data_IF_277997438320
#
_entry.id   IF_277997438320
#
_cell.length_a   1.000
_cell.length_b   1.000
_cell.length_c   1.000
_cell.angle_alpha   90.00
_cell.angle_beta   90.00
_cell.angle_gamma   90.00
#
_symmetry.space_group_name_H-M   'P 1'
#
loop_
_entity.id
_entity.type
_entity.pdbx_description
1 polymer ?
#
# COMPACT_ATOMS: atom_id res chain seq x y z
N UNK A 1 10.69 2.78 -21.35
CA UNK A 1 10.88 4.11 -20.95
C UNK A 1 11.82 4.64 -19.73
N UNK A 2 12.80 5.36 -19.79
CA UNK A 2 13.84 5.50 -18.72
C UNK A 2 13.05 5.50 -17.38
N UNK A 3 11.82 5.72 -17.39
CA UNK A 3 11.25 5.79 -15.78
C UNK A 3 10.87 4.54 -15.37
N UNK A 4 10.57 3.25 -16.28
CA UNK A 4 10.02 1.75 -15.85
C UNK A 4 11.38 1.48 -15.32
N UNK A 5 12.70 1.62 -15.98
CA UNK A 5 13.96 1.19 -15.48
C UNK A 5 13.70 1.58 -14.19
N UNK A 6 13.86 2.97 -13.91
CA UNK A 6 14.36 3.67 -12.67
C UNK A 6 13.54 2.74 -11.41
N UNK A 7 12.01 1.85 -12.05
CA UNK A 7 11.35 1.41 -11.17
C UNK A 7 12.45 0.34 -10.91
N UNK A 8 11.99 -0.37 -11.84
CA UNK A 8 12.86 -1.55 -11.83
C UNK A 8 14.13 -1.65 -10.97
N UNK A 9 14.42 -0.83 -10.60
CA UNK A 9 15.94 -0.93 -9.92
C UNK A 9 15.48 0.17 -8.22
N UNK A 10 14.05 0.15 -8.09
CA UNK A 10 13.51 0.89 -6.78
C UNK A 10 14.09 -0.08 -5.28
N UNK A 11 13.97 0.86 -4.45
CA UNK A 11 13.93 -0.23 -3.22
C UNK A 11 11.98 -0.99 -3.15
N UNK A 12 11.41 -0.41 -4.04
CA UNK A 12 10.43 -1.08 -3.46
C UNK A 12 10.01 -2.79 -4.16
N UNK A 13 11.00 -2.87 -5.56
CA UNK A 13 11.11 -3.91 -6.23
C UNK A 13 12.05 -4.84 -5.82
N UNK A 14 13.13 -4.19 -4.45
CA UNK A 14 13.46 -5.04 -3.86
C UNK A 14 12.91 -5.63 -2.73
N UNK A 15 12.22 -5.13 -1.80
CA UNK A 15 11.51 -5.04 -1.30
C UNK A 15 10.27 -5.99 -1.68
N UNK A 16 9.59 -6.06 -2.60
CA UNK A 16 8.88 -7.34 -3.71
C UNK A 16 9.69 -8.59 -3.69
N UNK A 17 10.89 -8.20 -3.98
CA UNK A 17 12.00 -9.69 -4.38
C UNK A 17 12.05 -10.12 -2.99
N UNK A 18 12.32 -9.50 -1.55
CA UNK A 18 12.49 -9.96 -0.45
C UNK A 18 10.80 -11.19 0.01
N UNK A 19 9.82 -10.38 -0.11
CA UNK A 19 8.24 -10.88 -0.29
C UNK A 19 8.57 -12.51 -0.95
N UNK A 20 8.38 -12.46 -2.50
CA UNK A 20 8.76 -13.71 -3.35
C UNK A 20 9.29 -14.71 -2.81
N UNK A 21 10.96 -14.45 -2.26
CA UNK A 21 12.03 -15.29 -1.79
C UNK A 21 11.12 -15.84 -0.53
N UNK A 22 11.05 -15.04 0.26
CA UNK A 22 10.66 -15.42 1.60
C UNK A 22 9.46 -16.10 2.24
N UNK A 23 8.62 -15.58 1.57
CA UNK A 23 7.33 -16.00 0.93
C UNK A 23 6.25 -15.99 2.34
N UNK A 24 6.33 -15.04 2.99
CA UNK A 24 5.79 -14.57 4.63
C UNK A 24 3.76 -14.79 4.49
N UNK A 25 3.50 -15.59 5.37
CA UNK A 25 2.13 -15.19 5.75
C UNK A 25 1.33 -14.46 5.62
N UNK A 26 2.23 -12.89 5.70
CA UNK A 26 1.37 -11.69 5.68
C UNK A 26 2.92 -10.87 5.29
N UNK A 27 2.09 -9.66 4.19
CA UNK A 27 3.06 -8.90 3.82
C UNK A 27 2.45 -7.38 4.09
N UNK A 28 2.80 -6.98 4.53
CA UNK A 28 2.75 -5.33 5.01
C UNK A 28 3.81 -4.22 4.21
N UNK A 29 3.54 -3.47 3.08
CA UNK A 29 4.17 -2.04 2.80
C UNK A 29 3.59 -1.06 2.82
N UNK A 30 3.90 0.26 3.75
CA UNK A 30 3.86 1.37 4.18
C UNK A 30 4.58 2.26 3.34
N UNK A 31 3.82 3.58 2.85
CA UNK A 31 4.61 5.05 2.01
C UNK A 31 4.23 5.75 2.23
N UNK A 32 4.18 7.17 1.51
CA UNK A 32 3.22 8.18 1.58
C UNK A 32 2.29 7.96 0.80
N UNK A 33 1.33 9.43 1.02
CA UNK A 33 -0.17 8.86 0.43
C UNK A 33 0.07 8.67 -1.07
N UNK A 34 0.89 9.76 -1.67
CA UNK A 34 0.80 10.01 -3.03
C UNK A 34 1.84 8.62 -3.78
N UNK A 35 1.85 7.90 -2.85
CA UNK A 35 2.31 6.27 -3.62
C UNK A 35 1.34 5.57 -4.51
N UNK A 36 -0.07 5.93 -4.19
CA UNK A 36 -1.25 5.43 -4.55
C UNK A 36 -1.38 6.44 -6.24
N UNK A 37 -0.56 7.66 -6.53
CA UNK A 37 -1.10 8.11 -7.71
C UNK A 37 -0.05 8.50 -8.49
N UNK A 38 1.45 8.32 -7.89
CA UNK A 38 2.54 7.97 -8.30
C UNK A 38 2.44 7.77 -9.91
N UNK A 39 3.43 8.66 -11.01
CA UNK A 39 2.96 8.27 -12.36
C UNK A 39 1.52 7.39 -12.77
N UNK A 40 0.45 8.04 -12.66
CA UNK A 40 -0.55 7.83 -13.02
C UNK A 40 -0.85 6.60 -12.65
N UNK A 41 -0.60 5.87 -10.74
CA UNK A 41 -0.95 4.82 -10.32
C UNK A 41 -0.13 3.66 -10.97
N UNK A 42 0.80 4.08 -11.93
CA UNK A 42 1.28 2.48 -12.51
C UNK A 42 2.59 1.80 -11.48
N UNK A 43 3.36 2.49 -10.48
CA UNK A 43 3.86 2.14 -9.18
C UNK A 43 2.82 0.83 -7.94
N UNK A 44 1.87 1.21 -8.05
CA UNK A 44 0.92 1.20 -7.34
C UNK A 44 0.24 -0.19 -7.70
N UNK A 45 0.24 -0.16 -9.73
CA UNK A 45 -0.64 -1.18 -10.11
C UNK A 45 0.80 -2.17 -10.51
N UNK A 46 2.06 -1.76 -10.52
CA UNK A 46 3.16 -2.76 -10.73
C UNK A 46 3.05 -3.77 -9.79
N UNK A 47 3.31 -2.91 -8.07
CA UNK A 47 3.29 -3.82 -6.91
C UNK A 47 2.36 -4.61 -6.77
N UNK A 48 0.66 -3.98 -7.23
CA UNK A 48 -0.60 -5.03 -7.08
C UNK A 48 -0.62 -6.32 -7.97
N UNK A 49 -0.22 -5.63 -9.46
CA UNK A 49 0.31 -6.71 -10.24
C UNK A 49 1.46 -8.17 -9.69
N UNK A 50 2.44 -7.84 -9.25
CA UNK A 50 3.80 -8.55 -8.92
C UNK A 50 3.18 -9.44 -7.50
N UNK A 51 2.62 -8.88 -6.69
CA UNK A 51 2.12 -9.45 -5.56
C UNK A 51 1.03 -10.67 -5.95
N UNK A 52 0.07 -10.11 -6.84
CA UNK A 52 -1.19 -11.48 -7.62
C UNK A 52 -0.24 -12.26 -8.30
N UNK A 53 0.75 -12.03 -9.36
CA UNK A 53 1.65 -12.61 -9.82
C UNK A 53 2.69 -13.98 -9.00
N UNK A 54 2.57 -13.58 -8.03
CA UNK A 54 3.32 -14.36 -6.45
C UNK A 54 2.18 -15.39 -5.96
N UNK A 55 0.86 -15.02 -5.65
CA UNK A 55 -0.35 -15.89 -5.93
C UNK A 55 -1.17 -15.04 -4.51
N UNK A 56 -0.18 -14.23 -3.61
CA UNK A 56 -0.23 -13.18 -2.89
C UNK A 56 -2.48 -12.97 -2.96
N UNK A 57 -3.25 -12.64 -1.97
CA UNK A 57 -4.26 -11.90 -2.18
C UNK A 57 -3.60 -10.66 -1.65
N UNK A 58 -4.42 -9.40 -2.25
CA UNK A 58 -3.77 -8.28 -1.68
C UNK A 58 -4.26 -7.27 -1.74
N UNK A 59 -4.80 -6.09 -1.12
CA UNK A 59 -5.43 -4.80 -1.10
C UNK A 59 -4.56 -3.69 -0.52
N UNK A 60 -5.01 -2.66 -1.27
CA UNK A 60 -4.49 -0.99 -0.85
C UNK A 60 -5.69 -0.44 0.08
N UNK A 61 -4.93 0.69 0.68
CA UNK A 61 -5.59 2.07 1.24
C UNK A 61 -4.79 2.95 1.62
N UNK A 62 -5.38 4.35 2.01
CA UNK A 62 -5.32 5.20 2.36
C UNK A 62 -6.09 5.79 3.99
N UNK A 63 -5.02 5.77 4.76
CA UNK A 63 -5.01 6.03 6.57
C UNK A 63 -4.81 7.28 6.81
N UNK A 64 -5.71 8.27 7.89
CA UNK A 64 -5.19 8.72 8.52
C UNK A 64 -4.71 8.08 9.91
N UNK A 65 -3.46 9.17 10.42
CA UNK A 65 -2.91 8.42 11.57
C UNK A 65 -3.97 9.72 13.00
N UNK A 66 -3.73 10.68 12.31
CA UNK A 66 -5.46 11.35 13.49
C UNK A 66 -6.21 10.54 13.76
N UNK A 67 -7.11 9.55 12.72
CA UNK A 67 -8.05 9.06 13.29
C UNK A 67 -7.67 7.60 14.13
N UNK A 68 -6.48 7.41 14.82
CA UNK A 68 -6.04 6.46 15.70
C UNK A 68 -5.01 6.61 16.59
N UNK A 69 -5.82 8.18 17.50
CA UNK A 69 -4.62 9.19 18.47
C UNK A 69 -4.36 9.07 18.47
N UNK A 70 -3.72 9.99 17.42
CA UNK A 70 -2.49 10.88 17.14
C UNK A 70 -2.82 12.06 17.05
N UNK A 71 -2.73 13.29 17.59
CA UNK A 71 -2.41 14.42 17.23
C UNK A 71 -2.01 14.94 16.08
N UNK A 72 -1.91 14.36 14.94
CA UNK A 72 -0.89 14.66 13.98
C UNK A 72 -1.81 14.62 12.40
N UNK A 73 -1.89 15.35 11.61
CA UNK A 73 -2.12 15.06 10.08
C UNK A 73 -0.94 14.31 9.35
N UNK A 74 -1.27 12.97 9.34
CA UNK A 74 -0.61 11.91 8.75
C UNK A 74 -1.13 10.76 7.74
N UNK A 75 -1.11 10.96 6.33
CA UNK A 75 -1.71 10.61 5.56
C UNK A 75 -0.47 9.40 5.09
N UNK A 76 -0.84 7.61 5.08
CA UNK A 76 -0.46 6.86 4.69
C UNK A 76 -0.73 6.16 3.62
N UNK A 77 -0.40 5.43 2.67
CA UNK A 77 -0.73 4.54 1.26
C UNK A 77 -0.11 3.03 2.51
N UNK A 78 -1.34 2.04 2.39
CA UNK A 78 -0.67 0.87 3.03
C UNK A 78 -1.32 -0.11 2.19
N UNK A 79 -0.29 -0.76 1.98
CA UNK A 79 -0.32 -2.50 1.21
C UNK A 79 -0.53 -3.55 1.85
N UNK A 80 -1.84 -3.89 2.03
CA UNK A 80 -1.45 -5.48 2.71
C UNK A 80 -1.94 -6.67 1.40
N UNK A 81 -1.29 -7.34 2.19
CA UNK A 81 -1.21 -9.42 1.13
C UNK A 81 -0.96 -10.35 2.14
N UNK A 82 -1.78 -11.33 1.94
CA UNK A 82 -1.76 -12.42 2.65
C UNK A 82 -1.15 -13.93 1.62
N UNK A 83 -0.92 -14.83 2.25
CA UNK A 83 -0.08 -15.97 1.58
C UNK A 83 -1.35 -16.62 1.03
N UNK A 84 -1.68 -17.59 -0.07
CA UNK A 84 -2.65 -18.16 -0.34
C UNK A 84 -2.97 -19.58 1.11
N UNK A 85 -4.11 -19.51 1.14
CA UNK A 85 -4.87 -20.58 2.58
C UNK A 85 -4.83 -19.23 4.04
N UNK A 86 -4.65 -17.68 3.86
CA UNK A 86 -4.63 -17.30 4.99
C UNK A 86 -5.87 -16.18 4.67
N UNK A 87 -6.02 -15.15 5.71
CA UNK A 87 -7.45 -14.22 5.25
C UNK A 87 -6.59 -13.06 5.55
N UNK A 88 -7.21 -12.55 4.44
CA UNK A 88 -6.93 -11.18 4.11
C UNK A 88 -7.22 -10.15 5.34
N UNK A 89 -6.69 -9.44 5.84
CA UNK A 89 -7.06 -8.34 6.84
C UNK A 89 -7.83 -7.02 6.36
N UNK A 90 -8.22 -6.77 6.81
CA UNK A 90 -9.72 -5.50 6.60
C UNK A 90 -8.47 -4.57 7.28
N UNK A 91 -8.63 -3.42 6.89
CA UNK A 91 -7.89 -1.84 8.02
C UNK A 91 -8.67 -1.44 8.60
N UNK A 92 -8.55 -1.12 9.89
CA UNK A 92 -8.71 -0.91 10.96
C UNK A 92 -9.65 0.51 10.88
N UNK A 93 -10.97 0.13 11.24
CA UNK A 93 -11.87 1.57 11.48
C UNK A 93 -11.50 2.72 12.25
N UNK A 94 -11.56 3.98 12.06
CA UNK A 94 -11.35 4.97 12.53
C UNK A 94 -11.86 5.15 13.90
N UNK A 95 -10.91 4.82 15.43
CA UNK A 95 -11.14 4.91 16.53
C UNK A 95 -11.30 6.39 17.18
N UNK A 96 -10.95 7.37 16.35
CA UNK A 96 -10.78 8.63 16.89
C UNK A 96 -11.74 9.72 15.67
N UNK A 97 -12.15 10.94 16.15
CA UNK A 97 -13.26 11.88 15.27
C UNK A 97 -11.46 12.55 14.86
N UNK A 98 -11.53 13.20 13.50
CA UNK A 98 -10.54 13.82 13.14
C UNK A 98 -10.95 15.00 12.42
N UNK A 99 -10.34 16.45 11.65
CA UNK A 99 -10.53 17.05 10.97
C UNK A 99 -11.31 16.37 9.67
N UNK A 100 -12.16 17.04 9.06
CA UNK A 100 -12.76 16.28 7.78
C UNK A 100 -12.17 16.05 6.98
N UNK A 101 -11.46 17.29 6.82
CA UNK A 101 -10.57 17.94 5.62
C UNK A 101 -9.28 17.32 5.20
N UNK A 102 -8.48 17.01 6.72
CA UNK A 102 -7.69 15.69 6.45
C UNK A 102 -8.23 14.24 6.58
N UNK A 103 -9.48 14.06 6.18
CA UNK A 103 -9.88 12.80 6.06
C UNK A 103 -10.14 12.26 4.54
N UNK A 104 -9.79 12.85 3.84
CA UNK A 104 -9.87 12.33 2.02
C UNK A 104 -9.36 11.23 2.12
N UNK A 105 -9.50 10.03 2.26
CA UNK A 105 -8.99 8.53 2.09
C UNK A 105 -9.13 8.35 0.33
N UNK A 106 -10.29 8.82 -0.15
CA UNK A 106 -10.93 8.19 -1.42
C UNK A 106 -9.37 7.97 -2.45
N UNK A 107 -9.29 7.17 -3.35
CA UNK A 107 -8.27 7.10 -3.89
C UNK A 107 -9.04 6.49 -5.53
N UNK A 108 -8.85 7.88 -6.80
CA UNK A 108 -9.10 6.86 -8.10
C UNK A 108 -7.87 6.79 -8.77
N UNK A 109 -8.17 5.54 -9.12
CA UNK A 109 -6.96 4.90 -9.83
C UNK A 109 -7.19 4.85 -11.50
N UNK A 110 -6.38 5.80 -11.97
CA UNK A 110 -6.36 5.95 -13.21
C UNK A 110 -5.47 4.69 -14.30
#
# INVERSE_FOLDING_TARGET
SRTYSKFKNSLVVSYLSYCDYYRPKFFLLENVRNFVSFKRSMVLKLTLRCLVRMGYQCTFGVLQAGQYGVAQTRRRAIILAAAPGEKLPRYPEPLHVFAPRACSLSVVVG
#
